data_IF_590593911791
#
_entry.id   IF_590593911791
#
_cell.length_a   1.000
_cell.length_b   1.000
_cell.length_c   1.000
_cell.angle_alpha   90.00
_cell.angle_beta   90.00
_cell.angle_gamma   90.00
#
_symmetry.space_group_name_H-M   'P 1'
#
loop_
_entity.id
_entity.type
_entity.pdbx_description
1 polymer ?
#
# COMPACT_ATOMS: atom_id res chain seq x y z
N UNK A 1 39.90 49.95 65.62
CA UNK A 1 40.41 48.94 64.68
C UNK A 1 39.06 48.30 63.88
N UNK A 2 39.03 48.57 62.44
CA UNK A 2 37.80 48.98 61.72
C UNK A 2 37.46 47.61 60.89
N UNK A 3 36.68 46.45 61.09
CA UNK A 3 36.71 45.20 60.61
C UNK A 3 35.64 45.71 58.96
N UNK A 4 35.75 45.59 58.14
CA UNK A 4 35.07 45.90 56.79
C UNK A 4 34.68 44.03 56.30
N UNK A 5 33.60 44.17 56.39
CA UNK A 5 33.10 42.83 56.33
C UNK A 5 32.39 43.25 54.47
N UNK A 6 33.22 42.62 53.63
CA UNK A 6 33.01 42.65 52.13
C UNK A 6 31.89 41.87 51.73
N UNK A 7 30.66 42.33 51.68
CA UNK A 7 29.24 40.70 50.95
C UNK A 7 29.97 40.77 49.57
N UNK A 8 30.01 39.49 49.09
CA UNK A 8 29.43 39.39 47.53
C UNK A 8 28.30 38.51 47.62
N UNK A 9 27.85 39.39 46.61
CA UNK A 9 26.15 39.25 46.45
C UNK A 9 26.60 37.87 45.01
N UNK A 10 25.95 36.93 45.19
CA UNK A 10 26.41 35.99 44.16
C UNK A 10 24.99 35.96 43.35
N UNK A 11 25.11 36.26 42.37
CA UNK A 11 23.89 36.13 40.94
C UNK A 11 23.91 35.06 40.14
N UNK A 12 22.60 34.61 41.24
CA UNK A 12 22.21 33.10 39.89
C UNK A 12 21.54 33.04 39.07
N UNK A 13 21.81 33.15 37.96
CA UNK A 13 21.25 33.41 36.55
C UNK A 13 20.24 32.62 36.23
N UNK A 14 19.43 32.11 36.43
CA UNK A 14 18.66 31.04 36.26
C UNK A 14 18.19 30.87 34.38
N UNK A 15 18.95 30.35 33.80
CA UNK A 15 18.91 30.29 32.23
C UNK A 15 17.50 29.27 32.26
N UNK A 16 16.37 30.28 32.02
CA UNK A 16 14.89 29.12 31.30
C UNK A 16 14.90 28.88 30.11
N UNK A 17 15.28 27.19 29.87
CA UNK A 17 15.27 26.89 28.49
C UNK A 17 13.86 26.08 27.95
N UNK A 18 13.30 27.73 27.52
CA UNK A 18 12.01 27.02 26.71
C UNK A 18 12.09 25.88 25.92
N UNK A 19 11.77 24.95 26.13
CA UNK A 19 11.84 23.42 25.12
C UNK A 19 10.16 24.08 23.80
N UNK A 20 10.79 24.51 23.20
CA UNK A 20 9.38 25.01 22.28
C UNK A 20 9.31 23.05 21.12
N UNK A 21 8.57 22.69 22.07
CA UNK A 21 7.69 21.47 21.42
C UNK A 21 6.98 22.01 20.15
N UNK A 22 7.75 21.53 18.78
CA UNK A 22 7.02 21.67 17.97
C UNK A 22 6.32 20.65 17.74
N UNK A 23 5.13 20.79 17.83
CA UNK A 23 4.23 19.80 17.41
C UNK A 23 4.54 19.46 16.20
N UNK A 24 4.99 18.67 15.52
CA UNK A 24 4.37 18.13 13.85
C UNK A 24 3.31 18.04 14.19
N UNK A 25 2.34 18.65 13.46
CA UNK A 25 1.04 18.39 12.65
C UNK A 25 1.42 17.52 11.66
N UNK A 26 1.33 16.34 11.97
CA UNK A 26 1.21 14.53 11.08
C UNK A 26 0.03 14.85 10.75
N UNK A 27 -0.02 15.62 9.52
CA UNK A 27 -1.53 15.55 8.70
C UNK A 27 -1.40 13.92 7.81
N UNK A 28 -2.46 13.39 7.88
CA UNK A 28 -2.77 11.56 8.25
C UNK A 28 -1.98 11.55 6.29
N UNK A 29 -1.58 10.88 5.76
CA UNK A 29 -1.22 10.49 4.61
C UNK A 29 -2.63 10.53 3.56
N UNK A 30 -3.01 11.09 2.54
CA UNK A 30 -4.44 11.34 2.01
C UNK A 30 -4.37 9.61 1.73
N UNK A 31 -3.17 8.58 1.20
CA UNK A 31 -3.68 7.30 1.03
C UNK A 31 -2.58 6.52 1.97
N UNK A 32 -2.80 6.15 3.31
CA UNK A 32 -1.88 5.87 4.14
C UNK A 32 -1.53 4.11 4.01
N UNK A 33 -0.20 3.96 3.97
CA UNK A 33 0.32 3.14 3.94
C UNK A 33 -0.39 1.80 4.47
N UNK A 34 -0.62 0.50 4.17
CA UNK A 34 -1.42 -0.99 4.98
C UNK A 34 -0.62 -1.90 4.61
N UNK A 35 -0.64 -3.15 5.14
CA UNK A 35 -0.22 -4.39 5.14
C UNK A 35 -0.95 -5.41 5.02
N UNK A 36 -1.66 -6.49 4.11
CA UNK A 36 -2.07 -7.60 4.52
C UNK A 36 -0.94 -8.53 4.65
N UNK A 37 -1.32 -9.51 5.16
CA UNK A 37 -0.71 -10.81 5.48
C UNK A 37 -1.54 -11.84 6.13
N UNK A 38 -1.18 -13.50 5.53
CA UNK A 38 -1.85 -14.38 5.76
C UNK A 38 -0.78 -15.63 5.00
N UNK A 39 -1.27 -16.49 5.62
CA UNK A 39 -1.17 -17.73 5.04
C UNK A 39 -2.26 -18.67 3.94
N UNK A 40 -1.81 -19.23 2.94
CA UNK A 40 -2.76 -19.83 1.75
C UNK A 40 -1.93 -20.83 1.66
N UNK A 41 -2.38 -22.49 2.67
CA UNK A 41 -1.94 -23.42 2.91
C UNK A 41 -0.27 -23.25 3.28
N UNK A 42 0.79 -23.60 3.03
CA UNK A 42 2.33 -23.25 3.35
C UNK A 42 3.13 -22.09 2.78
N UNK A 43 2.48 -21.45 2.27
CA UNK A 43 2.98 -19.92 1.93
C UNK A 43 2.23 -18.74 2.35
N UNK A 44 3.04 -18.04 3.27
CA UNK A 44 3.23 -16.81 3.27
C UNK A 44 3.32 -15.86 2.69
N UNK A 45 1.94 -15.12 2.00
CA UNK A 45 1.53 -13.84 1.52
C UNK A 45 1.58 -12.70 2.26
N UNK A 46 2.24 -11.62 1.81
CA UNK A 46 2.24 -10.67 2.21
C UNK A 46 2.53 -9.21 1.27
N UNK A 47 1.31 -8.70 1.12
CA UNK A 47 0.65 -7.55 0.46
C UNK A 47 1.18 -6.28 1.15
N UNK A 48 2.05 -5.50 0.18
CA UNK A 48 1.94 -4.05 1.02
C UNK A 48 1.94 -2.64 0.23
N UNK A 49 0.55 -1.92 0.26
CA UNK A 49 0.42 -1.24 -0.47
C UNK A 49 -0.26 0.42 0.23
N UNK A 50 -0.83 1.14 -0.69
CA UNK A 50 -1.38 2.46 -0.06
C UNK A 50 -2.62 2.37 -0.34
N UNK A 51 -3.33 2.72 0.45
CA UNK A 51 -5.07 2.86 0.81
C UNK A 51 -5.87 3.78 0.18
N UNK A 52 -6.01 4.40 -0.71
CA UNK A 52 -6.61 5.06 -1.52
C UNK A 52 -8.23 5.57 -0.86
N UNK A 53 -8.69 6.39 -0.86
CA UNK A 53 -10.54 6.13 -1.03
C UNK A 53 -11.43 6.94 -2.11
N UNK A 54 -12.16 6.50 -1.97
CA UNK A 54 -13.18 6.92 -2.99
C UNK A 54 -13.76 8.24 -3.33
N UNK A 55 -13.84 9.14 -1.92
CA UNK A 55 -14.11 10.65 -1.57
C UNK A 55 -14.98 11.12 -2.65
N UNK A 56 -16.24 10.43 -2.80
CA UNK A 56 -17.76 10.22 -3.76
C UNK A 56 -16.89 10.65 -5.30
N UNK A 57 -15.58 10.65 -5.80
CA UNK A 57 -15.62 10.07 -6.99
C UNK A 57 -15.38 8.98 -7.94
N UNK A 58 -15.75 9.48 -8.96
CA UNK A 58 -15.53 8.31 -10.15
C UNK A 58 -14.38 7.53 -10.53
N UNK A 59 -14.46 6.07 -9.97
CA UNK A 59 -12.93 5.68 -10.24
C UNK A 59 -12.57 4.84 -11.03
N UNK A 60 -13.76 3.95 -11.64
CA UNK A 60 -13.25 3.28 -12.88
C UNK A 60 -14.04 3.94 -13.89
N UNK A 61 -12.82 4.15 -14.94
CA UNK A 61 -12.81 4.86 -16.04
C UNK A 61 -12.90 6.18 -15.83
N UNK A 62 -12.81 6.52 -14.50
CA UNK A 62 -12.24 8.16 -13.89
C UNK A 62 -10.90 7.98 -13.22
N UNK A 63 -11.20 7.88 -12.02
CA UNK A 63 -9.44 8.24 -11.59
C UNK A 63 -8.60 6.60 -12.16
N UNK A 64 -8.80 5.96 -12.57
CA UNK A 64 -8.21 4.65 -12.89
C UNK A 64 -9.16 4.59 -14.41
N UNK A 65 -8.41 4.48 -15.43
CA UNK A 65 -8.04 4.23 -16.34
C UNK A 65 -8.91 3.25 -17.13
N UNK A 66 -9.55 2.75 -17.72
CA UNK A 66 -9.82 1.44 -18.11
C UNK A 66 -8.62 1.24 -19.18
N UNK A 67 -8.25 -0.14 -19.66
CA UNK A 67 -7.02 -0.90 -20.14
C UNK A 67 -5.71 -0.01 -19.96
N UNK A 68 -5.30 0.45 -19.02
CA UNK A 68 -4.33 1.33 -18.54
C UNK A 68 -3.92 0.49 -17.13
N UNK A 69 -2.62 0.08 -17.16
CA UNK A 69 -1.80 -0.12 -15.94
C UNK A 69 -1.85 0.52 -14.92
N UNK A 70 -2.48 -0.31 -13.92
CA UNK A 70 -2.56 0.40 -12.56
C UNK A 70 -1.52 -0.11 -11.84
N UNK A 71 -0.73 0.39 -10.16
CA UNK A 71 -0.42 0.45 -9.94
C UNK A 71 -1.05 -0.59 -8.51
N UNK A 72 -2.32 -0.99 -8.75
CA UNK A 72 -3.19 -1.40 -7.52
C UNK A 72 -3.50 -0.70 -6.08
N UNK A 73 -3.35 0.15 -6.40
CA UNK A 73 -3.38 1.11 -5.00
C UNK A 73 -2.51 2.77 -5.20
N UNK A 74 -1.94 3.50 -4.19
CA UNK A 74 -1.75 4.56 -4.63
C UNK A 74 -0.49 4.96 -4.12
N UNK A 75 0.28 6.11 -4.60
CA UNK A 75 1.70 6.00 -4.17
C UNK A 75 2.55 5.12 -4.93
N UNK A 76 3.67 4.58 -4.31
CA UNK A 76 4.31 3.31 -4.62
C UNK A 76 3.57 2.34 -5.25
N UNK A 77 4.24 1.32 -5.89
CA UNK A 77 3.46 0.59 -6.54
C UNK A 77 3.44 -0.59 -5.20
N UNK A 78 1.74 -1.66 -5.58
CA UNK A 78 1.78 -2.04 -4.24
C UNK A 78 2.73 -3.42 -4.82
N UNK A 79 2.90 -4.35 -3.58
CA UNK A 79 4.02 -5.14 -3.72
C UNK A 79 2.77 -6.16 -2.96
N UNK A 80 3.61 -7.72 -3.76
CA UNK A 80 3.25 -8.93 -3.74
C UNK A 80 4.63 -9.80 -3.20
N UNK A 81 4.62 -10.44 -2.50
CA UNK A 81 5.70 -11.56 -2.02
C UNK A 81 5.11 -12.59 -1.54
N UNK A 82 5.85 -13.60 -1.24
CA UNK A 82 5.34 -15.15 -1.22
C UNK A 82 6.90 -15.44 -0.95
N UNK A 83 6.70 -16.30 0.53
CA UNK A 83 7.94 -17.24 0.58
C UNK A 83 8.08 -18.52 -0.16
N UNK A 84 7.14 -18.95 -0.96
CA UNK A 84 6.94 -20.05 -1.56
C UNK A 84 6.56 -19.94 -2.67
N UNK A 85 7.06 -21.18 -3.85
CA UNK A 85 6.42 -21.21 -5.61
C UNK A 85 4.63 -21.44 -4.92
N UNK A 86 3.84 -20.63 -5.63
CA UNK A 86 2.55 -20.66 -5.62
C UNK A 86 2.52 -21.10 -6.94
N UNK A 87 0.26 -21.03 -7.05
CA UNK A 87 -0.15 -21.58 -8.42
C UNK A 87 -1.29 -20.31 -8.40
N UNK A 88 -1.56 -19.15 -8.94
CA UNK A 88 -2.30 -18.12 -9.15
C UNK A 88 -2.94 -18.39 -10.45
N UNK A 89 -3.94 -18.33 -10.66
CA UNK A 89 -4.93 -18.80 -11.55
C UNK A 89 -4.82 -20.03 -12.52
N UNK A 90 -4.27 -20.72 -11.69
CA UNK A 90 -3.77 -21.98 -12.27
C UNK A 90 -2.13 -21.99 -13.03
N UNK A 91 -1.59 -20.58 -12.66
CA UNK A 91 -0.15 -20.61 -13.18
C UNK A 91 1.12 -20.71 -12.31
N UNK A 92 2.12 -20.96 -12.54
CA UNK A 92 3.22 -20.67 -11.69
C UNK A 92 3.48 -19.46 -11.51
N UNK A 93 3.72 -19.22 -10.22
CA UNK A 93 4.58 -17.50 -9.92
C UNK A 93 5.43 -18.95 -8.99
N UNK A 94 7.14 -18.18 -9.10
CA UNK A 94 8.11 -18.63 -8.24
C UNK A 94 7.69 -18.24 -6.81
N UNK A 95 8.41 -17.92 -5.84
CA UNK A 95 8.71 -17.63 -4.49
C UNK A 95 9.37 -16.07 -4.60
N UNK A 96 9.10 -14.88 -3.94
CA UNK A 96 9.98 -13.85 -4.66
C UNK A 96 8.94 -12.48 -4.81
N UNK A 97 9.37 -11.60 -4.03
CA UNK A 97 8.48 -10.01 -4.03
C UNK A 97 8.58 -9.39 -5.48
N UNK A 98 7.19 -8.95 -6.08
CA UNK A 98 6.49 -8.40 -7.28
C UNK A 98 6.28 -7.22 -6.53
N UNK A 99 6.02 -6.29 -8.13
CA UNK A 99 4.98 -5.49 -8.36
C UNK A 99 3.83 -6.39 -8.49
N UNK A 100 2.42 -5.29 -7.83
CA UNK A 100 1.27 -6.18 -8.47
C UNK A 100 0.61 -4.71 -9.15
N UNK A 101 0.35 -5.41 -10.00
CA UNK A 101 -0.08 -4.45 -10.85
C UNK A 101 -1.90 -5.36 -11.41
N UNK A 102 -2.60 -4.06 -11.71
CA UNK A 102 -4.10 -4.08 -12.40
C UNK A 102 -4.70 -3.41 -13.89
N UNK A 103 -4.78 -4.24 -14.82
CA UNK A 103 -5.15 -3.48 -15.72
C UNK A 103 -6.96 -3.65 -15.85
N UNK A 104 -7.97 -2.42 -15.20
CA UNK A 104 -9.02 -2.60 -15.34
C UNK A 104 -9.65 -2.44 -16.45
N UNK A 105 -10.81 -3.38 -16.84
CA UNK A 105 -11.77 -3.36 -17.91
C UNK A 105 -12.57 -3.10 -17.50
N UNK A 106 -13.95 -2.73 -18.68
CA UNK A 106 -15.49 -2.28 -18.20
C UNK A 106 -16.04 -3.93 -18.45
N UNK A 107 -15.08 -4.71 -19.16
CA UNK A 107 -15.97 -5.93 -19.33
C UNK A 107 -16.25 -6.51 -18.24
N UNK A 108 -15.85 -6.35 -16.94
CA UNK A 108 -15.21 -6.81 -15.76
C UNK A 108 -14.51 -8.13 -15.64
N UNK A 109 -13.30 -8.49 -16.73
CA UNK A 109 -12.34 -9.19 -16.62
C UNK A 109 -11.06 -8.50 -16.64
N UNK A 110 -10.51 -8.39 -15.75
CA UNK A 110 -9.38 -7.99 -15.70
C UNK A 110 -8.07 -8.28 -15.71
N UNK A 111 -6.63 -8.15 -16.08
CA UNK A 111 -5.32 -8.46 -16.16
C UNK A 111 -5.05 -8.31 -14.82
N UNK A 112 -4.62 -9.15 -13.94
CA UNK A 112 -3.60 -9.25 -13.12
C UNK A 112 -2.24 -9.49 -13.13
N UNK A 113 -0.96 -8.61 -12.71
CA UNK A 113 0.46 -8.90 -13.63
C UNK A 113 1.05 -8.52 -11.75
N UNK A 114 2.23 -9.58 -12.27
CA UNK A 114 2.95 -9.60 -10.84
C UNK A 114 4.37 -9.52 -12.34
N UNK A 115 5.05 -8.34 -11.67
CA UNK A 115 6.17 -7.70 -12.48
C UNK A 115 7.39 -8.13 -11.24
N UNK A 116 8.66 -8.58 -11.77
CA UNK A 116 9.55 -8.93 -11.33
C UNK A 116 10.51 -7.14 -10.37
N UNK A 117 10.56 -6.08 -11.08
CA UNK A 117 10.28 -5.22 -10.47
C UNK A 117 9.97 -4.04 -9.72
N UNK A 118 10.60 -4.85 -8.39
CA UNK A 118 9.22 -4.90 -7.26
C UNK A 118 9.74 -3.34 -6.16
N UNK A 119 10.09 -2.35 -7.05
CA UNK A 119 10.75 -1.29 -6.53
C UNK A 119 10.44 -0.29 -7.75
N UNK A 120 9.12 0.33 -7.31
CA UNK A 120 8.62 1.69 -8.30
C UNK A 120 7.56 2.44 -8.11
N UNK A 121 7.47 3.31 -8.58
CA UNK A 121 7.04 4.59 -8.16
C UNK A 121 5.87 4.41 -9.01
N UNK A 122 4.35 3.91 -9.01
CA UNK A 122 3.76 4.20 -9.21
C UNK A 122 3.37 3.01 -10.57
N UNK A 123 3.08 3.01 -11.91
CA UNK A 123 3.18 2.35 -13.21
C UNK A 123 4.21 3.21 -14.22
N UNK A 124 4.48 4.47 -13.76
CA UNK A 124 5.53 5.36 -14.66
C UNK A 124 6.67 4.38 -15.29
N UNK A 125 6.81 3.66 -14.88
CA UNK A 125 8.17 2.61 -15.59
C UNK A 125 8.31 1.45 -15.38
N UNK A 126 6.53 0.90 -15.70
CA UNK A 126 6.26 -0.13 -15.76
C UNK A 126 6.73 -0.40 -17.01
N UNK A 127 7.56 -1.80 -17.57
CA UNK A 127 8.45 -2.60 -17.98
C UNK A 127 7.56 -3.90 -18.13
N UNK A 128 6.40 -4.29 -19.49
CA UNK A 128 5.86 -5.71 -19.59
C UNK A 128 7.26 -6.96 -19.94
N UNK A 129 8.08 -6.30 -20.68
CA UNK A 129 9.51 -7.68 -20.42
C UNK A 129 9.80 -8.01 -18.91
N UNK A 130 9.17 -7.80 -17.85
CA UNK A 130 9.91 -7.87 -16.56
C UNK A 130 8.18 -8.38 -15.49
N UNK A 131 7.08 -8.66 -16.65
CA UNK A 131 6.41 -9.36 -15.74
C UNK A 131 7.07 -11.11 -16.13
N UNK A 132 6.56 -11.50 -14.39
CA UNK A 132 7.14 -12.90 -13.82
C UNK A 132 5.41 -13.49 -14.21
N UNK A 133 4.43 -12.99 -14.32
CA UNK A 133 2.72 -13.97 -14.59
C UNK A 133 1.99 -12.86 -14.89
N UNK A 134 1.39 -13.07 -16.31
CA UNK A 134 -0.31 -11.95 -16.54
C UNK A 134 -1.42 -13.04 -16.25
N UNK A 135 -2.41 -13.17 -15.87
CA UNK A 135 -3.69 -13.88 -15.38
C UNK A 135 -4.51 -12.82 -15.25
N UNK A 136 -6.04 -13.85 -16.15
CA UNK A 136 -6.94 -12.96 -16.22
C UNK A 136 -7.70 -13.00 -15.09
N UNK A 137 -8.36 -12.02 -14.30
CA UNK A 137 -8.98 -12.28 -13.34
C UNK A 137 -10.81 -11.75 -13.24
N UNK A 138 -12.04 -12.55 -13.32
CA UNK A 138 -12.89 -12.25 -13.03
C UNK A 138 -13.86 -11.03 -12.19
N UNK A 139 -14.25 -9.95 -11.82
CA UNK A 139 -14.01 -8.80 -10.87
C UNK A 139 -15.75 -9.39 -10.77
N UNK A 140 -15.83 -8.84 -9.01
CA UNK A 140 -17.52 -9.61 -8.53
C UNK A 140 -17.82 -7.85 -7.95
N UNK A 141 -19.04 -7.54 -7.40
CA UNK A 141 -19.84 -6.61 -7.49
C UNK A 141 -19.82 -6.65 -6.15
N UNK A 142 -19.05 -5.78 -5.25
CA UNK A 142 -19.62 -5.25 -3.84
C UNK A 142 -20.98 -4.70 -3.81
N UNK A 143 -21.69 -5.60 -2.74
CA UNK A 143 -23.20 -5.26 -1.87
C UNK A 143 -23.41 -3.96 -1.34
N UNK A 144 -22.32 -2.92 -1.39
CA UNK A 144 -21.94 -1.66 -1.04
C UNK A 144 -20.60 -1.09 -0.80
N UNK A 145 -20.46 0.17 -0.84
CA UNK A 145 -19.34 1.09 -1.41
C UNK A 145 -18.06 0.49 -0.45
N UNK A 146 -17.25 -0.02 -0.98
CA UNK A 146 -15.57 -0.29 -0.25
C UNK A 146 -14.86 1.54 -0.05
N UNK A 147 -15.48 2.33 0.73
CA UNK A 147 -14.76 3.72 0.48
C UNK A 147 -13.29 3.64 0.97
N UNK A 148 -12.39 3.08 1.31
CA UNK A 148 -11.14 2.79 1.10
C UNK A 148 -10.58 1.14 0.44
N UNK A 149 -9.57 1.67 -0.48
CA UNK A 149 -9.14 0.10 -0.60
C UNK A 149 -8.24 -0.54 0.03
N UNK A 150 -8.54 -1.93 -0.05
CA UNK A 150 -8.36 -3.14 1.05
C UNK A 150 -7.87 -4.37 0.75
N UNK A 151 -6.86 -5.12 1.00
CA UNK A 151 -6.38 -5.71 0.15
C UNK A 151 -6.81 -7.29 1.73
N UNK A 152 -7.46 -8.47 1.09
CA UNK A 152 -7.74 -9.47 2.21
C UNK A 152 -7.46 -10.86 1.68
N UNK A 153 -6.71 -11.70 2.87
CA UNK A 153 -6.34 -12.36 2.33
C UNK A 153 -6.95 -13.68 2.84
N UNK A 154 -7.10 -14.56 2.06
CA UNK A 154 -8.11 -16.06 2.57
C UNK A 154 -7.45 -17.09 2.02
N UNK A 155 -8.09 -18.72 2.64
CA UNK A 155 -7.56 -19.78 2.27
C UNK A 155 -7.71 -20.25 0.76
N UNK A 156 -8.09 -19.24 -0.28
CA UNK A 156 -7.96 -19.67 -1.74
C UNK A 156 -7.30 -18.52 -2.49
N UNK A 157 -7.00 -17.57 -1.48
CA UNK A 157 -5.98 -16.15 -2.41
C UNK A 157 -6.26 -15.08 -1.67
N UNK A 158 -6.44 -14.01 -2.60
CA UNK A 158 -6.62 -12.54 -1.80
C UNK A 158 -7.73 -11.78 -2.93
N UNK A 159 -8.28 -10.90 -1.98
CA UNK A 159 -8.92 -10.17 -2.67
C UNK A 159 -8.41 -8.70 -2.77
N UNK A 160 -8.86 -7.44 -4.07
CA UNK A 160 -8.21 -5.72 -3.64
C UNK A 160 -9.91 -5.85 -3.73
N UNK A 161 -10.08 -4.88 -2.98
CA UNK A 161 -11.73 -4.50 -2.56
C UNK A 161 -11.90 -3.13 -2.66
N UNK A 162 -12.32 -2.19 -3.78
CA UNK A 162 -12.74 -1.14 -3.61
C UNK A 162 -14.00 -0.23 -4.85
N UNK A 163 -14.11 0.81 -3.93
CA UNK A 163 -15.41 1.23 -4.38
C UNK A 163 -16.71 0.17 -4.18
N UNK A 164 -17.00 -0.27 -5.53
CA UNK A 164 -18.40 -0.78 -6.20
C UNK A 164 -17.35 -2.35 -6.45
N UNK A 165 -16.05 -2.66 -6.75
CA UNK A 165 -15.87 -3.77 -7.13
C UNK A 165 -15.01 -4.89 -6.47
N UNK A 166 -14.81 -5.62 -6.33
CA UNK A 166 -14.03 -6.64 -6.01
C UNK A 166 -12.98 -7.07 -6.54
N UNK A 167 -11.68 -7.57 -6.75
CA UNK A 167 -10.97 -8.39 -7.50
C UNK A 167 -10.62 -9.43 -7.09
N UNK A 168 -10.90 -10.76 -6.80
CA UNK A 168 -10.75 -12.22 -6.23
C UNK A 168 -9.35 -12.32 -7.55
N UNK A 169 -7.94 -12.96 -6.55
CA UNK A 169 -7.14 -13.54 -6.87
C UNK A 169 -7.14 -15.07 -6.64
N UNK A 170 -7.10 -15.97 -7.28
CA UNK A 170 -7.41 -16.90 -6.70
C UNK A 170 -5.74 -17.76 -6.63
N UNK A 171 -5.16 -18.36 -5.62
CA UNK A 171 -3.93 -19.15 -5.18
C UNK A 171 -3.97 -20.54 -4.72
N UNK A 172 -3.34 -21.54 -5.37
CA UNK A 172 -3.03 -22.64 -4.79
C UNK A 172 -1.82 -23.05 -4.51
#
# INVERSE_FOLDING_TARGET
MKTIIKSAAVLVATMTISLNAFAQDTKKPASPPATATGKIKDATITINYSSPSVKGRTIWGGLEAYDKVWRAGANEATTFETDKDITVQGKKLPKGKYSFFLIPKESGTWTAIFNKESKQWGAYKYDQAKDALRVDVKTKALPATQETLVYKINSNGFTMDWDKISVPVEIK
#
